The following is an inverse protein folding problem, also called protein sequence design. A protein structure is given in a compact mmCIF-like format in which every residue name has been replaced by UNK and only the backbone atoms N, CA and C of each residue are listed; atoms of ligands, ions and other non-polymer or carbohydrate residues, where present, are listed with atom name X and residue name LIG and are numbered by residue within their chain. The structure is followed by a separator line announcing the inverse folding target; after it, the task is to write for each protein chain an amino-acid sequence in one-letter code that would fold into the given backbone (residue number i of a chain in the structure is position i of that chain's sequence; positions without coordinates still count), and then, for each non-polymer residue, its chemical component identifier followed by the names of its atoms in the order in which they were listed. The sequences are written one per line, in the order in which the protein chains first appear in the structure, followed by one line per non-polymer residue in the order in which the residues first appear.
data_IF_082469202438
#
_entry.id   IF_082469202438
#
_cell.length_a   1.000
_cell.length_b   1.000
_cell.length_c   1.000
_cell.angle_alpha   90.00
_cell.angle_beta   90.00
_cell.angle_gamma   90.00
#
_symmetry.space_group_name_H-M   'P 1'
#
loop_
_entity.id
_entity.type
_entity.pdbx_description
1 polymer ?
#
# COMPACT_ATOMS: atom_id res chain seq x y z
N UNK A 1 4.83 -4.00 -6.63
CA UNK A 1 4.75 -3.22 -8.03
C UNK A 1 3.61 -2.26 -7.44
N UNK A 2 3.42 -1.32 -7.83
CA UNK A 2 2.11 -0.70 -7.77
C UNK A 2 1.58 0.45 -9.07
N UNK A 3 0.26 -0.47 -9.23
CA UNK A 3 -0.63 0.27 -10.06
C UNK A 3 -1.36 1.79 -9.59
N UNK A 4 -0.81 2.56 -10.58
CA UNK A 4 -1.04 4.32 -10.33
C UNK A 4 -2.75 4.22 -11.22
N UNK A 5 -2.78 3.51 -11.84
CA UNK A 5 -4.32 3.98 -13.20
C UNK A 5 -5.61 3.15 -12.19
N UNK A 6 -5.30 1.91 -11.16
CA UNK A 6 -6.59 1.28 -10.45
C UNK A 6 -6.73 2.11 -9.52
N UNK A 7 -8.18 2.55 -9.69
CA UNK A 7 -9.18 2.81 -8.49
C UNK A 7 -8.88 1.71 -7.45
N UNK A 8 -8.83 2.32 -6.50
CA UNK A 8 -8.70 1.50 -5.00
C UNK A 8 -10.10 1.25 -4.48
N UNK A 9 -10.76 0.32 -3.77
CA UNK A 9 -11.39 -0.53 -4.05
C UNK A 9 -11.32 -1.39 -2.07
N UNK A 10 -12.03 -1.51 -1.47
CA UNK A 10 -12.39 -2.65 -0.50
C UNK A 10 -10.99 -3.75 -0.22
N UNK A 11 -10.62 -3.78 0.54
CA UNK A 11 -9.24 -4.68 0.48
C UNK A 11 -8.20 -4.40 0.08
N UNK A 12 -8.04 -3.80 -0.98
CA UNK A 12 -6.78 -3.41 -1.54
C UNK A 12 -5.77 -2.68 -0.85
N UNK A 13 -4.62 -3.08 -0.70
CA UNK A 13 -3.34 -2.72 -0.07
C UNK A 13 -3.08 -1.71 -0.81
N UNK A 14 -2.87 -0.41 -0.20
CA UNK A 14 -2.53 0.85 -1.16
C UNK A 14 -1.40 1.62 -0.56
N UNK A 15 -0.42 2.26 -1.42
CA UNK A 15 0.17 3.33 -1.05
C UNK A 15 -0.24 4.44 -0.69
N UNK A 16 -1.08 5.06 0.60
CA UNK A 16 -1.74 6.40 0.75
C UNK A 16 -0.58 7.20 1.39
N UNK A 17 -0.63 8.39 1.22
CA UNK A 17 -0.23 9.54 2.00
C UNK A 17 -1.06 10.51 2.41
N UNK A 18 -0.80 10.56 4.03
CA UNK A 18 -1.57 10.91 5.29
C UNK A 18 -0.58 12.49 5.94
N UNK A 19 -1.29 13.25 6.12
CA UNK A 19 -0.36 14.81 6.53
C UNK A 19 0.52 14.60 5.74
N UNK A 20 1.26 14.33 4.74
CA UNK A 20 2.43 14.43 3.87
C UNK A 20 3.22 13.18 4.29
N UNK A 21 3.19 12.56 5.07
CA UNK A 21 3.58 11.45 5.11
C UNK A 21 3.35 9.69 4.43
N UNK A 22 3.75 8.83 3.54
CA UNK A 22 3.57 8.34 2.76
C UNK A 22 3.54 7.09 3.72
N UNK A 23 2.30 5.95 3.98
CA UNK A 23 2.25 4.56 4.54
C UNK A 23 1.27 3.70 3.72
N UNK A 24 1.99 2.80 3.56
CA UNK A 24 1.27 1.21 3.09
C UNK A 24 0.17 0.22 4.14
N UNK A 25 -1.20 0.30 3.99
CA UNK A 25 -2.17 0.28 4.73
C UNK A 25 -2.94 -0.26 3.86
N UNK A 26 -3.94 -1.71 4.43
CA UNK A 26 -5.05 -2.01 3.44
C UNK A 26 -6.34 -1.12 3.58
N UNK A 27 -6.91 -0.82 2.73
CA UNK A 27 -8.36 0.20 2.62
C UNK A 27 -9.29 -0.82 2.61
N UNK A 28 -10.04 -0.24 3.57
CA UNK A 28 -11.47 -1.21 4.16
C UNK A 28 -12.57 -0.39 4.47
N UNK A 29 -13.52 -0.17 3.27
CA UNK A 29 -14.59 0.25 3.61
C UNK A 29 -15.90 -1.03 4.95
N UNK A 30 -16.21 -0.44 5.55
CA UNK A 30 -17.24 -1.03 7.02
C UNK A 30 -18.29 0.34 7.02
N UNK A 31 -19.39 -0.16 7.13
CA UNK A 31 -20.66 0.56 7.17
C UNK A 31 -20.63 1.72 6.61
N UNK A 32 -19.84 2.27 5.18
CA UNK A 32 -19.75 3.02 4.74
C UNK A 32 -18.75 3.76 5.20
N UNK A 33 -17.84 3.94 5.94
CA UNK A 33 -16.88 4.48 6.35
C UNK A 33 -15.65 4.17 6.17
N UNK A 34 -14.57 4.72 5.22
CA UNK A 34 -13.30 3.97 4.80
C UNK A 34 -12.08 4.32 6.21
N UNK A 35 -11.32 3.20 5.97
CA UNK A 35 -10.14 2.69 7.00
C UNK A 35 -8.75 2.57 6.48
N UNK A 36 -7.81 3.03 6.85
CA UNK A 36 -6.79 2.32 6.56
C UNK A 36 -6.46 1.41 7.85
N UNK A 37 -6.64 -0.19 7.34
CA UNK A 37 -5.68 -0.79 8.27
C UNK A 37 -4.53 -1.13 8.49
N UNK A 38 -3.87 -1.01 9.39
CA UNK A 38 -2.74 -2.01 9.50
C UNK A 38 -2.63 -3.78 9.34
N UNK A 39 -1.82 -4.25 9.01
CA UNK A 39 -1.79 -5.47 9.60
C UNK A 39 -0.72 -6.04 10.25
N UNK A 40 -0.60 -5.52 11.23
CA UNK A 40 0.55 -5.25 12.27
C UNK A 40 -0.64 -4.77 13.52
N UNK A 41 -0.73 -5.83 14.76
CA UNK A 41 -1.70 -5.36 15.66
C UNK A 41 -1.21 -4.69 16.53
N UNK A 42 0.04 -4.44 16.91
CA UNK A 42 0.64 -3.35 17.13
C UNK A 42 0.31 -1.77 16.89
N UNK A 43 -0.29 -1.59 15.68
CA UNK A 43 -0.95 -0.36 15.25
C UNK A 43 -2.07 -0.07 15.54
N UNK A 44 -2.81 1.15 15.42
CA UNK A 44 -3.83 1.37 15.59
C UNK A 44 -4.40 1.38 14.02
N UNK A 45 -6.07 0.92 13.58
CA UNK A 45 -6.39 1.70 12.10
C UNK A 45 -6.37 3.37 12.09
N UNK A 46 -6.84 3.38 11.03
CA UNK A 46 -6.79 4.97 11.35
C UNK A 46 -8.33 5.44 10.24
N UNK A 47 -9.37 5.94 10.53
CA UNK A 47 -10.85 6.19 10.01
C UNK A 47 -10.26 7.74 9.23
N UNK A 48 -10.78 7.47 8.11
CA UNK A 48 -10.66 8.36 6.90
C UNK A 48 -11.75 9.19 6.90
N UNK A 49 -11.92 10.08 8.03
CA UNK A 49 -12.74 11.45 8.23
C UNK A 49 -13.28 12.20 6.81
N UNK A 50 -11.66 12.72 7.30
CA UNK A 50 -11.64 13.70 5.96
C UNK A 50 -11.19 13.51 4.87
N UNK A 51 -11.71 13.16 3.67
CA UNK A 51 -11.36 12.74 2.28
C UNK A 51 -10.15 13.68 1.92
N UNK A 52 -9.56 14.88 2.40
CA UNK A 52 -8.70 15.74 1.45
C UNK A 52 -7.55 15.47 2.70
N UNK A 53 -8.08 15.40 3.66
CA UNK A 53 -6.44 14.62 4.32
C UNK A 53 -5.74 13.40 4.07
N UNK A 54 -6.32 12.32 2.72
CA UNK A 54 -5.76 11.37 2.52
C UNK A 54 -5.72 11.37 0.78
N UNK A 55 -4.42 10.70 0.26
CA UNK A 55 -4.48 10.84 -1.00
C UNK A 55 -3.85 9.62 -1.65
N UNK A 56 -4.85 8.61 -1.97
CA UNK A 56 -4.01 7.35 -2.57
C UNK A 56 -3.56 7.19 -3.57
N UNK A 57 -2.21 6.93 -3.60
CA UNK A 57 -1.25 7.06 -4.84
C UNK A 57 -1.37 6.14 -6.05
N UNK A 58 -1.58 4.64 -5.10
CA UNK A 58 -1.89 3.46 -6.21
C UNK A 58 -2.23 1.95 -5.05
N UNK A 59 -2.70 1.39 -5.84
CA UNK A 59 -2.62 -0.08 -5.21
C UNK A 59 -1.65 -0.64 -5.33
N UNK A 60 -1.34 -1.52 -4.40
CA UNK A 60 -0.35 -2.21 -4.49
C UNK A 60 -0.72 -3.71 -5.39
N UNK A 61 0.09 -3.74 -6.39
CA UNK A 61 -0.50 -5.12 -7.08
C UNK A 61 0.25 -6.77 -6.57
N UNK A 62 1.54 -5.86 -6.06
CA UNK A 62 2.79 -7.33 -6.43
C UNK A 62 3.66 -6.99 -5.22
N UNK A 63 4.20 -8.03 -3.96
CA UNK A 63 5.33 -7.75 -3.61
C UNK A 63 6.31 -8.50 -3.80
N UNK A 64 7.82 -8.19 -4.39
CA UNK A 64 8.69 -8.82 -4.21
C UNK A 64 9.28 -9.07 -2.99
N UNK A 65 10.02 -10.24 -2.37
CA UNK A 65 10.82 -10.12 -1.32
C UNK A 65 11.61 -11.13 -1.94
N UNK A 66 12.98 -10.69 -1.59
CA UNK A 66 14.50 -11.55 -2.23
C UNK A 66 14.81 -11.80 -0.31
N UNK A 67 15.05 -13.47 -0.87
CA UNK A 67 15.26 -14.31 0.36
C UNK A 67 16.67 -14.59 0.58
N UNK A 68 17.27 -14.35 -0.65
CA UNK A 68 18.65 -14.58 -0.85
C UNK A 68 19.31 -12.78 -1.30
N UNK A 69 20.25 -11.96 -0.20
CA UNK A 69 20.46 -10.87 -0.82
C UNK A 69 21.11 -10.80 -1.90
N UNK A 70 20.97 -10.28 -3.23
CA UNK A 70 22.05 -9.74 -4.30
C UNK A 70 21.58 -10.49 -5.02
N UNK A 71 20.74 -11.79 -5.36
CA UNK A 71 20.70 -12.99 -6.38
C UNK A 71 19.89 -12.26 -7.46
N UNK A 72 18.51 -11.45 -7.07
CA UNK A 72 18.26 -10.21 -8.03
C UNK A 72 18.89 -10.31 -8.90
N UNK A 73 19.77 -8.92 -8.33
CA UNK A 73 20.64 -8.25 -9.21
C UNK A 73 21.51 -8.48 -9.90
N UNK A 74 22.32 -9.81 -9.39
CA UNK A 74 23.14 -10.66 -10.40
C UNK A 74 22.62 -11.16 -11.49
N UNK A 75 20.91 -12.07 -11.24
CA UNK A 75 20.12 -12.05 -12.90
C UNK A 75 19.62 -11.11 -13.54
N UNK A 76 19.42 -10.19 -13.12
CA UNK A 76 19.08 -9.17 -13.96
C UNK A 76 20.76 -8.98 -14.46
N UNK A 77 22.04 -8.61 -14.27
CA UNK A 77 22.75 -8.31 -14.82
C UNK A 77 23.49 -9.49 -16.03
N UNK A 78 22.81 -10.60 -16.12
CA UNK A 78 23.05 -11.74 -16.96
C UNK A 78 22.64 -11.87 -18.05
N UNK A 79 21.29 -10.56 -18.01
CA UNK A 79 19.95 -10.66 -19.07
C UNK A 79 20.59 -9.62 -20.29
N UNK A 80 21.84 -8.76 -19.99
CA UNK A 80 22.33 -7.69 -21.25
C UNK A 80 23.90 -8.63 -21.80
#
# INVERSE_FOLDING_TARGET
AVDKQMEADHNHIVVAVVEGECTVKRLVCEHGTWWLKPENPDYQPWEIVDADAVRIWGVVTHVLHELVPGKLAALLRTRD
#
